data_IF_345699896812
#
_entry.id   IF_345699896812
#
_cell.length_a   1.000
_cell.length_b   1.000
_cell.length_c   1.000
_cell.angle_alpha   90.00
_cell.angle_beta   90.00
_cell.angle_gamma   90.00
#
_symmetry.space_group_name_H-M   'P 1'
#
loop_
_entity.id
_entity.type
_entity.pdbx_description
1 polymer ?
#
# COMPACT_ATOMS: atom_id res chain seq x y z
N UNK A 1 94.18 -2.92 39.83
CA UNK A 1 92.85 -2.53 40.30
C UNK A 1 92.68 -1.40 40.35
N UNK A 2 93.36 0.02 40.45
CA UNK A 2 92.67 1.14 40.18
C UNK A 2 91.91 1.52 38.92
N UNK A 3 92.35 1.23 37.62
CA UNK A 3 92.01 1.43 36.28
C UNK A 3 90.30 0.51 36.45
N UNK A 4 90.31 -0.80 36.83
CA UNK A 4 88.98 -1.72 37.42
C UNK A 4 88.01 -1.19 37.82
N UNK A 5 88.39 -0.51 39.17
CA UNK A 5 87.49 0.53 39.89
C UNK A 5 86.93 1.89 39.25
N UNK A 6 87.81 2.10 38.40
CA UNK A 6 87.55 3.62 37.54
C UNK A 6 86.48 2.87 36.53
N UNK A 7 86.41 2.25 35.92
CA UNK A 7 85.71 2.11 34.52
C UNK A 7 84.36 1.37 35.00
N UNK A 8 84.49 0.60 36.28
CA UNK A 8 83.05 -0.16 37.00
C UNK A 8 82.04 1.10 37.81
N UNK A 9 82.77 1.84 38.30
CA UNK A 9 82.24 3.30 38.70
C UNK A 9 81.59 4.07 37.60
N UNK A 10 82.35 4.18 36.45
CA UNK A 10 81.49 5.08 35.07
C UNK A 10 80.02 3.78 34.73
N UNK A 11 80.71 2.41 34.47
CA UNK A 11 79.23 1.88 33.93
C UNK A 11 77.88 1.74 34.78
N UNK A 12 78.15 2.06 36.74
CA UNK A 12 77.42 2.50 37.19
C UNK A 12 76.16 3.41 37.10
N UNK A 13 77.55 4.77 37.12
CA UNK A 13 76.79 5.69 36.92
C UNK A 13 75.93 5.91 35.29
N UNK A 14 76.39 5.48 34.42
CA UNK A 14 75.75 5.54 33.34
C UNK A 14 74.58 4.83 32.75
N UNK A 15 74.43 3.64 33.94
CA UNK A 15 73.00 2.98 34.66
C UNK A 15 72.71 3.76 34.89
N UNK A 16 72.73 4.33 36.42
CA UNK A 16 71.61 4.73 36.98
C UNK A 16 71.54 6.31 36.48
N UNK A 17 71.97 7.03 34.85
CA UNK A 17 71.57 8.00 34.12
C UNK A 17 70.27 7.49 33.41
N UNK A 18 70.50 6.11 33.02
CA UNK A 18 69.54 5.96 31.86
C UNK A 18 68.18 5.36 32.57
N UNK A 19 68.48 4.56 33.94
CA UNK A 19 67.04 4.80 34.86
C UNK A 19 66.30 5.55 35.14
N UNK A 20 67.07 6.98 35.04
CA UNK A 20 66.65 8.22 35.32
C UNK A 20 65.78 9.07 34.16
N UNK A 21 66.42 8.43 33.31
CA UNK A 21 65.27 8.99 32.38
C UNK A 21 64.49 8.38 31.44
N UNK A 22 64.50 6.85 31.40
CA UNK A 22 63.53 5.88 31.41
C UNK A 22 62.43 5.95 32.55
N UNK A 23 62.69 6.68 34.00
CA UNK A 23 62.11 7.26 34.76
C UNK A 23 61.24 8.28 34.88
N UNK A 24 61.90 9.45 33.97
CA UNK A 24 61.36 10.90 33.28
C UNK A 24 60.30 10.54 32.42
N UNK A 25 60.39 9.81 31.73
CA UNK A 25 60.13 10.02 30.24
C UNK A 25 58.34 8.73 30.39
N UNK A 26 58.32 8.12 31.52
CA UNK A 26 57.47 7.43 31.64
C UNK A 26 56.60 7.89 32.71
N UNK A 27 56.80 9.02 33.50
CA UNK A 27 56.80 9.89 34.38
C UNK A 27 55.97 10.92 33.24
N UNK A 28 56.39 11.32 32.68
CA UNK A 28 56.09 12.47 31.65
C UNK A 28 54.59 11.71 30.52
N UNK A 29 54.98 10.36 30.06
CA UNK A 29 53.94 9.76 29.51
C UNK A 29 52.38 9.36 30.43
N UNK A 30 52.75 9.28 31.81
CA UNK A 30 51.57 8.89 32.41
C UNK A 30 50.78 10.28 32.94
N UNK A 31 51.30 11.27 32.83
CA UNK A 31 50.87 12.92 33.21
C UNK A 31 50.34 13.20 31.98
N UNK A 32 50.98 13.13 30.51
CA UNK A 32 50.37 12.95 29.40
C UNK A 32 48.68 12.12 29.29
N UNK A 33 48.92 11.23 29.62
CA UNK A 33 47.63 10.32 29.63
C UNK A 33 46.32 10.88 30.39
N UNK A 34 46.90 10.83 31.98
CA UNK A 34 46.24 11.64 33.03
C UNK A 34 45.56 12.69 32.60
N UNK A 35 46.19 13.88 31.59
CA UNK A 35 45.45 15.20 31.31
C UNK A 35 44.61 15.09 30.23
N UNK A 36 45.30 13.77 29.20
CA UNK A 36 44.00 13.66 28.22
C UNK A 36 42.87 13.05 28.74
N UNK A 37 43.01 11.83 29.57
CA UNK A 37 41.86 11.61 30.08
C UNK A 37 40.50 12.59 31.26
N UNK A 38 41.15 13.46 32.03
CA UNK A 38 40.71 14.54 32.40
C UNK A 38 40.24 15.46 31.32
N UNK A 39 40.46 15.80 30.46
CA UNK A 39 39.84 16.29 29.11
C UNK A 39 38.74 15.76 28.96
N UNK A 40 38.69 14.28 28.72
CA UNK A 40 37.86 13.61 27.91
C UNK A 40 36.34 13.58 28.82
N UNK A 41 36.37 13.40 30.20
CA UNK A 41 35.82 13.14 31.29
C UNK A 41 34.59 14.58 30.82
N UNK A 42 34.50 15.71 31.07
CA UNK A 42 33.57 16.42 30.57
C UNK A 42 32.55 16.06 29.19
N UNK A 43 33.13 15.43 28.48
CA UNK A 43 33.02 15.49 27.45
C UNK A 43 31.76 14.02 27.48
N UNK A 44 32.33 13.08 27.91
CA UNK A 44 31.42 11.81 28.46
C UNK A 44 30.18 12.11 28.97
N UNK A 45 30.57 12.84 30.12
CA UNK A 45 29.59 13.55 30.92
C UNK A 45 28.08 13.96 30.29
N UNK A 46 28.97 15.07 29.42
CA UNK A 46 27.76 15.78 28.21
C UNK A 46 26.96 14.72 27.78
N UNK A 47 27.66 13.67 26.98
CA UNK A 47 27.34 12.92 26.12
C UNK A 47 26.31 11.69 27.17
N UNK A 48 26.78 11.22 28.47
CA UNK A 48 25.96 10.45 29.03
C UNK A 48 24.39 11.01 29.34
N UNK A 49 24.79 12.76 30.01
CA UNK A 49 23.34 13.39 30.18
C UNK A 49 22.35 13.81 29.25
N UNK A 50 23.06 14.19 27.98
CA UNK A 50 22.04 13.68 26.23
C UNK A 50 21.44 12.84 26.56
N UNK A 51 22.04 11.47 26.56
CA UNK A 51 21.38 10.06 26.44
C UNK A 51 20.08 9.65 26.95
N UNK A 52 20.33 10.19 28.42
CA UNK A 52 19.48 9.77 29.93
C UNK A 52 17.95 11.45 29.66
N UNK A 53 18.07 12.05 28.68
CA UNK A 53 17.23 13.27 28.23
C UNK A 53 16.64 12.64 27.16
N UNK A 54 17.29 12.36 26.31
CA UNK A 54 16.20 11.50 25.09
C UNK A 54 15.18 9.98 25.74
N UNK A 55 16.14 9.28 26.38
CA UNK A 55 15.42 8.14 26.82
C UNK A 55 14.22 8.72 27.79
N UNK A 56 14.39 9.78 28.42
CA UNK A 56 12.82 10.04 28.87
C UNK A 56 11.99 11.08 28.58
N UNK A 57 12.60 11.56 27.42
CA UNK A 57 11.63 12.14 25.78
C UNK A 57 10.98 10.98 25.20
N UNK A 58 11.77 10.25 25.17
CA UNK A 58 11.43 8.91 23.85
C UNK A 58 10.19 8.24 24.90
N UNK A 59 10.14 8.20 26.15
CA UNK A 59 9.72 7.54 27.28
C UNK A 59 8.06 8.17 27.32
N UNK A 60 8.46 9.35 27.52
CA UNK A 60 7.19 10.37 27.80
C UNK A 60 6.62 10.41 26.66
N UNK A 61 7.21 10.57 25.42
CA UNK A 61 6.02 10.39 23.73
C UNK A 61 5.27 8.97 23.52
N UNK A 62 5.98 7.95 24.23
CA UNK A 62 5.53 6.27 24.14
C UNK A 62 4.37 6.32 24.99
N UNK A 63 4.29 6.73 26.29
CA UNK A 63 3.42 6.52 27.40
C UNK A 63 2.01 7.59 26.99
N UNK A 64 2.29 9.03 26.39
CA UNK A 64 1.49 9.56 25.93
C UNK A 64 0.86 9.17 24.24
N UNK A 65 1.32 8.24 23.50
CA UNK A 65 0.83 7.66 22.75
C UNK A 65 -0.14 6.08 23.08
N UNK A 66 0.42 5.84 24.25
CA UNK A 66 -0.35 3.94 24.77
C UNK A 66 -1.36 5.16 25.77
N UNK A 67 -1.55 6.07 25.97
CA UNK A 67 -2.71 6.99 26.79
C UNK A 67 -3.69 7.47 25.63
N UNK A 68 -3.29 7.80 24.47
CA UNK A 68 -4.25 8.18 23.25
C UNK A 68 -4.81 6.73 22.37
N UNK A 69 -4.03 5.75 22.49
CA UNK A 69 -4.35 4.87 22.00
C UNK A 69 -5.66 3.94 23.10
N UNK A 70 -5.31 3.89 24.41
CA UNK A 70 -6.46 3.72 25.19
C UNK A 70 -7.50 4.34 25.60
N UNK A 71 -7.83 5.97 24.88
CA UNK A 71 -8.93 6.65 24.59
C UNK A 71 -9.84 6.26 23.55
N UNK A 72 -8.66 6.15 22.17
CA UNK A 72 -9.39 5.72 21.02
C UNK A 72 -10.40 4.20 21.64
N UNK A 73 -10.12 3.69 22.32
CA UNK A 73 -10.66 2.47 22.62
C UNK A 73 -11.80 2.68 23.45
N UNK A 74 -12.09 3.62 23.94
CA UNK A 74 -13.28 4.15 24.96
C UNK A 74 -14.67 4.73 24.18
N UNK A 75 -14.45 5.05 22.57
CA UNK A 75 -15.45 5.34 21.93
C UNK A 75 -16.25 4.10 21.30
N UNK A 76 -17.50 3.64 22.22
CA UNK A 76 -18.45 3.11 21.97
C UNK A 76 -18.91 3.28 20.63
N UNK A 77 -18.68 4.02 19.65
CA UNK A 77 -19.12 4.25 18.10
C UNK A 77 -19.05 3.21 17.31
N UNK A 78 -17.83 1.49 17.28
CA UNK A 78 -17.71 1.09 16.54
C UNK A 78 -18.79 0.34 16.24
N UNK A 79 -19.79 -0.46 17.08
CA UNK A 79 -20.91 -1.19 17.33
C UNK A 79 -21.53 -0.82 16.33
N UNK A 80 -22.01 0.42 16.23
CA UNK A 80 -23.03 1.02 15.10
C UNK A 80 -22.59 0.71 13.98
N UNK A 81 -21.32 0.91 13.38
CA UNK A 81 -20.75 0.78 12.11
C UNK A 81 -20.79 -0.42 11.69
N UNK A 82 -20.95 -1.69 12.08
CA UNK A 82 -21.69 -2.95 11.74
C UNK A 82 -23.30 -3.11 11.32
N UNK A 83 -23.87 -2.39 12.09
CA UNK A 83 -25.36 -1.99 12.39
C UNK A 83 -25.77 -0.92 10.81
N UNK A 84 -25.31 0.60 10.67
CA UNK A 84 -25.42 1.44 10.04
C UNK A 84 -24.61 1.16 8.42
N UNK A 85 -24.41 0.05 8.15
CA UNK A 85 -23.75 -0.41 6.93
C UNK A 85 -25.16 -1.56 6.19
N UNK A 86 -26.54 -0.75 6.65
CA UNK A 86 -27.43 -1.45 6.23
C UNK A 86 -27.20 -3.11 5.24
N UNK A 87 -26.56 -3.87 5.78
CA UNK A 87 -26.47 -5.21 5.49
C UNK A 87 -25.03 -5.05 3.87
N UNK A 88 -24.77 -4.10 3.80
CA UNK A 88 -24.19 -3.70 2.34
C UNK A 88 -22.97 -4.37 2.82
N UNK A 89 -22.51 -5.46 1.80
CA UNK A 89 -20.87 -5.75 1.72
C UNK A 89 -19.73 -5.32 1.43
N UNK A 90 -18.93 -5.12 2.02
CA UNK A 90 -17.31 -4.10 1.89
C UNK A 90 -16.39 -5.39 1.26
N UNK A 91 -16.19 -4.12 -0.26
CA UNK A 91 -15.38 -4.59 -0.84
C UNK A 91 -13.93 -3.58 -1.03
N UNK A 92 -13.06 -4.53 -1.71
CA UNK A 92 -11.84 -3.29 -2.18
C UNK A 92 -12.04 -2.33 -3.02
N UNK A 93 -11.15 -1.72 -3.00
CA UNK A 93 -10.40 -0.88 -4.82
C UNK A 93 -10.93 -1.77 -5.40
N UNK A 94 -10.13 -3.13 -5.61
CA UNK A 94 -10.57 -3.48 -6.86
C UNK A 94 -10.73 -5.04 -6.33
N UNK A 95 -11.48 -5.72 -6.75
CA UNK A 95 -12.08 -7.16 -7.02
C UNK A 95 -12.09 -8.16 -8.10
N UNK A 96 -12.43 -9.25 -8.06
CA UNK A 96 -12.77 -9.92 -8.88
C UNK A 96 -14.18 -10.27 -9.10
N UNK A 97 -14.42 -10.03 -10.58
CA UNK A 97 -16.39 -10.54 -10.54
C UNK A 97 -16.25 -11.65 -12.10
N UNK A 98 -17.04 -12.14 -12.23
CA UNK A 98 -17.77 -12.97 -13.20
C UNK A 98 -18.29 -11.78 -13.97
N UNK A 99 -18.47 -11.71 -15.38
CA UNK A 99 -19.51 -10.89 -16.19
C UNK A 99 -19.97 -11.74 -16.86
N UNK A 100 -21.15 -11.84 -16.95
CA UNK A 100 -22.15 -12.73 -17.97
C UNK A 100 -22.32 -12.01 -19.51
N UNK A 101 -21.96 -12.18 -20.70
CA UNK A 101 -21.72 -12.02 -21.94
C UNK A 101 -23.27 -12.25 -22.10
N UNK A 102 -23.93 -13.43 -21.99
CA UNK A 102 -25.09 -14.04 -22.45
C UNK A 102 -24.70 -15.20 -23.44
N UNK A 103 -23.15 -15.23 -24.49
CA UNK A 103 -22.65 -16.34 -25.14
C UNK A 103 -21.68 -16.93 -24.34
N UNK A 104 -21.26 -16.03 -23.13
CA UNK A 104 -19.91 -16.53 -22.31
C UNK A 104 -19.97 -15.96 -20.94
N UNK A 105 -19.00 -16.75 -20.26
CA UNK A 105 -18.68 -16.15 -18.80
C UNK A 105 -17.21 -15.55 -18.67
N UNK A 106 -16.83 -14.85 -17.69
CA UNK A 106 -15.77 -14.33 -17.88
C UNK A 106 -15.18 -13.35 -16.45
N UNK A 107 -14.25 -14.47 -16.12
CA UNK A 107 -13.54 -13.78 -14.55
C UNK A 107 -12.75 -12.63 -15.00
N UNK A 108 -12.86 -11.70 -13.93
CA UNK A 108 -12.30 -9.96 -14.72
C UNK A 108 -11.70 -9.64 -13.32
N UNK A 109 -10.72 -9.15 -13.69
CA UNK A 109 -10.22 -7.48 -12.48
C UNK A 109 -11.52 -6.31 -12.66
N UNK A 110 -12.44 -5.78 -11.78
CA UNK A 110 -13.01 -4.61 -11.80
C UNK A 110 -12.64 -3.79 -10.81
N UNK A 111 -12.73 -2.54 -10.95
CA UNK A 111 -12.49 -1.69 -10.54
C UNK A 111 -13.70 -1.14 -9.90
N UNK A 112 -13.55 -0.42 -8.30
CA UNK A 112 -14.70 0.21 -7.93
C UNK A 112 -14.74 1.63 -7.98
N UNK A 113 -15.63 2.02 -8.85
CA UNK A 113 -15.33 3.68 -9.14
C UNK A 113 -16.28 4.26 -8.65
N UNK A 114 -16.57 5.10 -7.02
CA UNK A 114 -17.50 5.69 -6.77
C UNK A 114 -17.55 7.05 -7.70
N UNK A 115 -16.87 7.38 -8.29
CA UNK A 115 -16.75 8.73 -9.16
C UNK A 115 -17.74 8.50 -10.49
N UNK A 116 -18.02 7.31 -10.71
CA UNK A 116 -18.97 6.82 -12.02
C UNK A 116 -20.43 7.04 -11.74
N UNK A 117 -21.85 7.15 -12.97
CA UNK A 117 -22.71 6.82 -12.00
C UNK A 117 -23.26 5.79 -12.87
N UNK A 118 -22.70 5.12 -14.20
CA UNK A 118 -22.97 4.14 -13.96
C UNK A 118 -21.34 3.31 -14.50
N UNK A 119 -21.64 1.62 -14.13
CA UNK A 119 -20.63 0.87 -14.49
C UNK A 119 -20.38 0.81 -16.45
N UNK A 120 -18.85 0.09 -16.37
CA UNK A 120 -18.13 0.59 -17.51
C UNK A 120 -17.59 -0.87 -18.27
N UNK A 121 -17.81 -1.52 -18.96
CA UNK A 121 -16.74 -2.23 -19.54
C UNK A 121 -16.02 -1.61 -20.92
N UNK A 122 -14.83 -1.98 -20.88
CA UNK A 122 -13.93 -2.00 -22.16
C UNK A 122 -14.37 -2.48 -23.40
N UNK A 123 -14.42 -1.81 -24.62
CA UNK A 123 -15.47 -2.33 -26.13
C UNK A 123 -14.62 -2.09 -26.61
N UNK A 124 -13.74 -2.69 -28.02
CA UNK A 124 -13.35 -2.30 -28.89
C UNK A 124 -13.79 -2.43 -30.38
N UNK A 125 -14.05 -2.19 -30.93
CA UNK A 125 -14.74 -2.33 -32.94
C UNK A 125 -16.18 -2.01 -32.84
N UNK A 126 -16.62 -1.64 -31.76
CA UNK A 126 -17.97 -1.11 -31.49
C UNK A 126 -18.97 -0.97 -32.89
N UNK A 127 -19.76 -1.95 -32.90
CA UNK A 127 -20.66 -1.87 -34.23
C UNK A 127 -21.88 -2.15 -33.88
N UNK A 128 -22.98 -1.00 -34.74
CA UNK A 128 -24.49 -1.22 -33.93
C UNK A 128 -24.92 -1.80 -35.45
N UNK A 129 -25.78 -3.42 -35.09
CA UNK A 129 -26.59 -4.14 -36.04
C UNK A 129 -27.92 -4.12 -35.47
N UNK A 130 -29.10 -4.07 -36.67
CA UNK A 130 -30.19 -4.64 -36.39
C UNK A 130 -30.12 -6.43 -36.29
N UNK A 131 -31.33 -7.18 -35.29
CA UNK A 131 -31.45 -8.35 -35.59
C UNK A 131 -32.99 -8.71 -34.42
N UNK A 132 -34.05 -8.68 -35.56
CA UNK A 132 -35.22 -9.20 -35.49
C UNK A 132 -36.11 -7.77 -34.96
N UNK A 133 -35.57 -7.16 -35.54
CA UNK A 133 -36.41 -5.82 -35.35
C UNK A 133 -35.94 -5.26 -33.60
N UNK A 134 -34.73 -5.24 -33.26
CA UNK A 134 -34.71 -4.92 -32.15
C UNK A 134 -32.58 -4.50 -32.64
N UNK A 135 -32.06 -3.56 -31.72
CA UNK A 135 -31.03 -2.76 -32.13
C UNK A 135 -29.75 -3.85 -31.20
N UNK A 136 -28.51 -4.11 -31.89
CA UNK A 136 -27.57 -4.70 -31.51
C UNK A 136 -26.61 -4.27 -31.30
N UNK A 137 -25.99 -4.64 -30.45
CA UNK A 137 -24.29 -3.81 -30.42
C UNK A 137 -23.02 -4.76 -30.08
N UNK A 138 -22.36 -5.35 -31.42
CA UNK A 138 -21.30 -6.08 -31.31
C UNK A 138 -20.14 -5.35 -30.92
N UNK A 139 -19.32 -6.38 -30.06
CA UNK A 139 -17.87 -5.04 -29.74
C UNK A 139 -17.00 -6.30 -29.25
N UNK A 140 -15.40 -6.11 -29.59
CA UNK A 140 -14.26 -7.21 -29.05
C UNK A 140 -14.09 -7.05 -27.56
N UNK A 141 -13.92 -7.61 -26.85
CA UNK A 141 -13.23 -7.58 -25.49
C UNK A 141 -11.39 -7.57 -25.59
N UNK A 142 -11.26 -7.08 -24.57
CA UNK A 142 -9.82 -7.18 -24.50
C UNK A 142 -8.78 -8.49 -24.57
N UNK A 143 -9.49 -9.48 -25.01
CA UNK A 143 -8.85 -10.70 -25.12
C UNK A 143 -9.57 -11.04 -26.42
N UNK A 144 -9.80 -10.02 -27.01
CA UNK A 144 -10.19 -10.73 -28.72
C UNK A 144 -11.20 -11.76 -29.08
N UNK A 145 -11.93 -12.01 -28.18
CA UNK A 145 -13.34 -12.29 -28.25
C UNK A 145 -14.48 -11.12 -28.45
N UNK A 146 -15.30 -11.68 -29.35
CA UNK A 146 -16.65 -10.93 -29.93
C UNK A 146 -17.94 -11.20 -29.10
N UNK A 147 -18.37 -10.13 -28.86
CA UNK A 147 -19.64 -10.33 -28.40
C UNK A 147 -21.14 -9.66 -28.75
N UNK A 148 -22.00 -10.38 -28.62
CA UNK A 148 -23.31 -8.92 -29.33
C UNK A 148 -24.39 -8.63 -27.86
N UNK A 149 -24.61 -8.03 -27.72
CA UNK A 149 -25.76 -7.35 -26.87
C UNK A 149 -27.15 -6.63 -26.91
N UNK A 150 -28.14 -6.89 -26.51
CA UNK A 150 -29.14 -5.91 -26.31
C UNK A 150 -28.99 -4.51 -26.36
N UNK A 151 -28.97 -3.37 -26.98
CA UNK A 151 -28.89 -2.17 -27.23
C UNK A 151 -30.26 -1.14 -26.02
N UNK A 152 -29.63 -1.35 -24.80
CA UNK A 152 -30.95 -0.84 -23.49
C UNK A 152 -31.58 0.56 -24.11
N UNK A 153 -30.61 1.53 -24.23
CA UNK A 153 -30.47 2.57 -24.34
C UNK A 153 -29.12 3.64 -24.77
N UNK A 154 -29.15 4.76 -24.78
CA UNK A 154 -27.91 5.36 -24.90
C UNK A 154 -28.02 6.17 -24.18
N UNK A 155 -26.98 6.55 -23.55
CA UNK A 155 -26.03 7.63 -22.46
C UNK A 155 -24.81 8.66 -22.80
N UNK A 156 -26.06 9.36 -22.46
CA UNK A 156 -25.17 10.99 -22.99
C UNK A 156 -24.16 11.80 -21.75
N UNK A 157 -23.00 11.42 -22.02
CA UNK A 157 -22.19 12.35 -21.09
C UNK A 157 -22.35 13.83 -20.97
N UNK A 158 -22.53 14.08 -19.14
CA UNK A 158 -22.72 15.54 -19.59
C UNK A 158 -21.45 16.17 -19.76
N UNK A 159 -20.14 16.06 -19.89
CA UNK A 159 -19.00 16.60 -20.21
C UNK A 159 -18.81 17.01 -20.94
N UNK A 160 -19.21 17.10 -22.44
CA UNK A 160 -18.84 17.36 -24.07
C UNK A 160 -19.92 17.64 -24.58
N UNK A 161 -20.21 18.86 -25.66
CA UNK A 161 -21.21 19.29 -26.14
C UNK A 161 -21.27 18.77 -27.68
N UNK A 162 -21.14 17.69 -27.65
CA UNK A 162 -20.74 17.22 -29.27
C UNK A 162 -21.59 15.56 -28.91
N UNK A 163 -22.54 15.36 -30.10
CA UNK A 163 -23.04 14.13 -31.13
C UNK A 163 -22.48 12.94 -31.00
N UNK A 164 -21.26 12.97 -31.03
CA UNK A 164 -19.80 12.01 -30.86
C UNK A 164 -19.81 11.06 -29.28
N UNK A 165 -20.47 12.17 -28.12
CA UNK A 165 -20.18 11.05 -27.43
C UNK A 165 -20.96 10.41 -26.48
N UNK A 166 -22.52 9.91 -27.73
CA UNK A 166 -23.40 8.85 -27.14
C UNK A 166 -22.59 7.52 -26.95
N UNK A 167 -23.15 6.84 -25.65
CA UNK A 167 -22.48 5.34 -25.58
C UNK A 167 -23.40 4.55 -25.43
N UNK A 168 -23.79 3.18 -25.83
CA UNK A 168 -24.18 2.01 -26.11
C UNK A 168 -24.48 1.42 -24.58
N UNK A 169 -25.33 1.51 -23.75
CA UNK A 169 -25.79 0.72 -22.77
C UNK A 169 -26.56 -1.09 -23.19
N UNK A 170 -25.87 -1.67 -21.95
CA UNK A 170 -26.01 -2.89 -22.15
C UNK A 170 -26.49 -3.46 -21.05
N UNK A 171 -27.47 -4.35 -20.78
CA UNK A 171 -27.54 -4.95 -19.46
C UNK A 171 -26.34 -6.16 -20.00
N UNK A 172 -25.85 -6.60 -18.31
CA UNK A 172 -24.95 -7.58 -17.85
C UNK A 172 -25.22 -7.95 -16.81
N UNK A 173 -25.44 -9.29 -16.34
CA UNK A 173 -24.84 -10.35 -15.44
C UNK A 173 -23.57 -9.81 -14.78
N UNK A 174 -23.59 -9.67 -13.56
CA UNK A 174 -22.39 -9.58 -12.90
C UNK A 174 -22.18 -10.06 -11.23
N UNK A 175 -21.44 -11.14 -11.33
CA UNK A 175 -21.15 -11.86 -9.98
C UNK A 175 -19.93 -11.67 -9.16
N UNK A 176 -20.04 -10.75 -7.85
CA UNK A 176 -18.59 -10.42 -7.48
C UNK A 176 -18.83 -11.30 -5.80
N UNK A 177 -18.18 -12.17 -5.35
CA UNK A 177 -18.70 -13.12 -4.43
C UNK A 177 -19.93 -13.63 -4.31
N UNK A 178 -20.43 -13.24 -3.47
CA UNK A 178 -21.88 -13.93 -3.26
C UNK A 178 -23.03 -12.79 -3.88
N UNK A 179 -22.78 -11.89 -4.25
CA UNK A 179 -23.39 -10.80 -4.63
C UNK A 179 -23.86 -11.35 -6.23
N UNK A 180 -24.86 -11.45 -6.83
CA UNK A 180 -25.08 -11.39 -8.25
C UNK A 180 -25.65 -10.53 -9.15
N UNK A 181 -26.19 -9.72 -9.47
CA UNK A 181 -26.83 -8.55 -10.04
C UNK A 181 -26.89 -8.74 -11.71
N UNK A 182 -27.83 -8.40 -11.90
CA UNK A 182 -27.76 -7.73 -13.41
C UNK A 182 -27.82 -6.46 -13.29
N UNK A 183 -27.10 -5.52 -14.22
CA UNK A 183 -26.82 -4.17 -14.28
C UNK A 183 -26.34 -3.70 -15.62
N UNK A 184 -26.51 -2.61 -15.98
CA UNK A 184 -26.72 -2.11 -16.80
C UNK A 184 -24.88 -1.34 -17.03
N UNK A 185 -24.02 -1.25 -17.95
CA UNK A 185 -22.81 -1.09 -18.67
C UNK A 185 -22.80 -0.17 -19.57
N UNK A 186 -22.04 1.03 -19.46
CA UNK A 186 -21.58 1.49 -21.05
C UNK A 186 -20.41 0.77 -21.46
N UNK A 187 -20.66 1.03 -22.73
CA UNK A 187 -19.60 0.48 -23.82
C UNK A 187 -18.38 1.13 -23.99
N UNK A 188 -17.18 1.73 -23.54
CA UNK A 188 -16.34 2.54 -24.32
C UNK A 188 -15.36 1.99 -24.47
N UNK A 189 -14.22 2.49 -25.69
CA UNK A 189 -12.72 1.58 -25.66
C UNK A 189 -12.16 2.17 -23.88
N UNK A 190 -11.39 1.92 -23.39
CA UNK A 190 -10.53 2.30 -22.20
C UNK A 190 -9.39 0.84 -22.99
N UNK A 191 -8.24 0.58 -23.95
CA UNK A 191 -7.83 -0.29 -23.92
C UNK A 191 -6.20 0.43 -23.50
N UNK A 192 -6.55 1.67 -23.14
CA UNK A 192 -5.16 2.71 -22.08
C UNK A 192 -5.76 1.80 -20.62
N UNK A 193 -6.24 1.75 -19.94
CA UNK A 193 -6.60 1.64 -18.78
C UNK A 193 -6.27 -0.08 -18.05
N UNK A 194 -6.11 0.05 -16.88
CA UNK A 194 -5.34 -1.25 -16.41
C UNK A 194 -6.73 -1.97 -16.07
N UNK A 195 -7.94 -1.65 -16.18
CA UNK A 195 -8.86 -2.13 -15.44
C UNK A 195 -10.21 -2.27 -17.27
N UNK A 196 -10.38 -3.61 -17.33
CA UNK A 196 -11.59 -3.47 -18.18
C UNK A 196 -12.79 -3.43 -17.73
N UNK A 197 -13.38 -3.27 -16.89
CA UNK A 197 -14.67 -3.28 -15.93
C UNK A 197 -14.56 -2.12 -15.08
N UNK A 198 -15.12 -0.90 -14.93
CA UNK A 198 -15.58 -0.53 -13.93
C UNK A 198 -16.84 -0.20 -13.35
N UNK A 199 -16.70 -1.12 -11.91
CA UNK A 199 -17.93 -0.65 -11.04
C UNK A 199 -19.00 0.43 -10.11
N UNK A 200 -19.34 1.21 -11.33
CA UNK A 200 -20.16 2.40 -10.90
C UNK A 200 -21.00 2.45 -9.57
N UNK A 201 -21.63 3.49 -9.65
CA UNK A 201 -23.20 3.91 -8.10
C UNK A 201 -24.05 3.45 -8.37
N UNK A 202 -24.30 2.59 -9.59
CA UNK A 202 -25.47 1.67 -10.14
C UNK A 202 -25.71 0.86 -9.49
N UNK A 203 -24.36 0.09 -9.30
CA UNK A 203 -24.15 -1.39 -8.19
C UNK A 203 -23.76 -1.01 -6.90
N UNK A 204 -22.97 0.20 -6.33
CA UNK A 204 -22.56 0.42 -5.49
C UNK A 204 -22.82 0.93 -3.91
N UNK A 205 -24.12 1.23 -5.05
CA UNK A 205 -25.01 2.66 -4.10
C UNK A 205 -25.89 2.12 -2.75
N UNK A 206 -26.29 0.58 -3.13
CA UNK A 206 -27.24 -0.13 -2.29
C UNK A 206 -26.93 -1.03 -1.77
N UNK A 207 -25.71 -1.70 -2.22
CA UNK A 207 -25.40 -3.20 -2.26
C UNK A 207 -23.89 -3.27 -1.58
N UNK A 208 -23.01 -2.35 -1.52
CA UNK A 208 -21.71 -2.02 -1.20
C UNK A 208 -20.66 -1.03 -0.58
N UNK A 209 -19.63 -1.19 0.42
CA UNK A 209 -19.05 -0.30 0.56
C UNK A 209 -17.55 -0.30 0.18
N UNK A 210 -16.65 0.57 -0.48
CA UNK A 210 -15.61 0.67 -1.18
C UNK A 210 -14.71 0.98 0.22
N UNK A 211 -13.39 -0.22 0.49
CA UNK A 211 -12.65 -0.46 1.20
C UNK A 211 -11.81 0.12 0.34
N UNK A 212 -11.18 1.46 0.01
CA UNK A 212 -9.71 1.81 -0.81
C UNK A 212 -8.33 1.54 -0.43
N UNK A 213 -8.21 0.66 0.89
CA UNK A 213 -6.85 0.21 1.89
C UNK A 213 -6.97 -0.91 1.14
N UNK A 214 -7.78 -1.79 0.33
CA UNK A 214 -7.65 -3.23 0.62
C UNK A 214 -8.25 -3.39 -0.97
N UNK A 215 -7.49 -4.58 -1.12
CA UNK A 215 -8.00 -4.90 -2.45
C UNK A 215 -8.26 -6.74 -2.42
N UNK A 216 -9.22 -6.82 -3.44
CA UNK A 216 -9.52 -8.68 -2.89
C UNK A 216 -9.86 -9.40 -1.95
N UNK A 217 -11.06 -8.31 -1.47
CA UNK A 217 -11.48 -8.61 0.12
C UNK A 217 -12.22 -9.67 -0.29
N UNK A 218 -12.87 -10.00 -1.66
CA UNK A 218 -14.38 -11.10 -1.61
C UNK A 218 -13.19 -12.67 -2.01
N UNK A 219 -12.01 -12.46 -1.86
CA UNK A 219 -11.17 -13.51 -2.30
C UNK A 219 -10.35 -13.43 -3.62
N UNK A 220 -9.74 -14.83 -3.76
CA UNK A 220 -9.08 -14.90 -5.27
C UNK A 220 -9.96 -15.52 -6.59
N UNK A 221 -9.28 -15.42 -7.50
CA UNK A 221 -9.92 -15.74 -8.71
C UNK A 221 -10.71 -16.67 -8.27
N UNK A 222 -12.12 -16.53 -8.65
CA UNK A 222 -13.11 -17.82 -8.76
C UNK A 222 -12.76 -18.80 -9.59
N UNK A 223 -12.56 -20.42 -9.02
CA UNK A 223 -12.16 -20.93 -9.62
C UNK A 223 -13.06 -20.80 -11.15
N UNK A 224 -12.62 -21.55 -12.16
CA UNK A 224 -13.91 -21.71 -13.94
C UNK A 224 -14.64 -22.87 -13.20
N UNK A 225 -15.96 -22.37 -13.50
CA UNK A 225 -17.47 -23.12 -12.89
C UNK A 225 -16.99 -24.28 -14.34
N UNK A 226 -16.81 -25.59 -13.48
CA UNK A 226 -16.70 -26.41 -15.01
C UNK A 226 -18.27 -26.75 -15.84
N UNK A 227 -18.33 -26.75 -16.75
CA UNK A 227 -19.80 -26.33 -17.43
C UNK A 227 -20.37 -27.96 -16.92
N UNK A 228 -21.67 -27.92 -16.53
CA UNK A 228 -22.56 -28.88 -16.24
C UNK A 228 -23.30 -29.30 -17.41
N UNK A 229 -22.61 -30.18 -18.11
CA UNK A 229 -22.93 -30.94 -19.25
C UNK A 229 -24.22 -31.50 -18.93
N UNK A 230 -25.39 -30.87 -19.41
CA UNK A 230 -26.76 -31.22 -19.46
C UNK A 230 -27.42 -31.20 -20.51
#
# INVERSE_FOLDING_TARGET
MRALILCLALLLLQGCIATKNLQRENIQLSEQAIAQCQQLQPQLDKLVATQSKTNQLIKRESDKRQALLVQVQSDQSCSDLRQSLNNKTVVGDVEWAWIDFGSHQSAVKVRMDTGASTSSISAKNVTEFERNGKRWVRFTLEDGREVSMLVERYANIRQAATEKDRRWVVKLGIRLGTISQVAEFTLKDRSHLNYEVLVGRNLLRDLMVVDVARRYILGKQPAKQAEAVK
#
